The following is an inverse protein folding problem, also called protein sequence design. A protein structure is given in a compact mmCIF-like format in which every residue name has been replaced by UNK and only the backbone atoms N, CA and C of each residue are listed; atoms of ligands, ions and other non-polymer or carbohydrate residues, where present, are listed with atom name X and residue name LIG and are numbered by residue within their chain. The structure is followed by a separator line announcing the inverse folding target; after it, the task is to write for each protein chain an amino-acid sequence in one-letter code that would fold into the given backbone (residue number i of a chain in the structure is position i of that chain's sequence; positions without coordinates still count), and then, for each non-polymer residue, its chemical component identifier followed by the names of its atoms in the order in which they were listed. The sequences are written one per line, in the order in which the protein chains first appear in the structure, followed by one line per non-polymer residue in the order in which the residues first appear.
data_IF_434682423737
#
_entry.id   IF_434682423737
#
_cell.length_a   1.000
_cell.length_b   1.000
_cell.length_c   1.000
_cell.angle_alpha   90.00
_cell.angle_beta   90.00
_cell.angle_gamma   90.00
#
_symmetry.space_group_name_H-M   'P 1'
#
loop_
_entity.id
_entity.type
_entity.pdbx_description
1 polymer ?
#
# COMPACT_ATOMS: atom_id res chain seq x y z
N UNK A 1 9.57 21.17 0.44
CA UNK A 1 9.23 19.94 0.47
C UNK A 1 9.98 19.45 1.78
N UNK A 2 8.91 17.96 2.15
CA UNK A 2 9.00 17.90 3.36
C UNK A 2 9.15 16.92 3.79
N UNK A 3 10.44 16.03 3.38
CA UNK A 3 11.38 15.30 3.65
C UNK A 3 11.38 14.35 4.82
N UNK A 4 11.18 15.28 5.95
CA UNK A 4 11.00 15.15 7.20
C UNK A 4 9.96 14.34 7.83
N UNK A 5 8.52 14.62 7.15
CA UNK A 5 7.82 14.27 7.36
C UNK A 5 7.21 12.10 7.25
N UNK A 6 8.51 11.80 6.35
CA UNK A 6 8.96 10.58 5.95
C UNK A 6 10.10 9.57 6.45
N UNK A 7 10.57 10.56 7.21
CA UNK A 7 11.75 10.14 7.84
C UNK A 7 11.96 8.97 8.73
N UNK A 8 10.71 8.12 9.41
CA UNK A 8 10.39 6.87 9.93
C UNK A 8 10.05 6.02 8.39
N UNK A 9 9.84 6.56 7.17
CA UNK A 9 9.38 5.54 6.38
C UNK A 9 10.56 4.85 5.72
N UNK A 10 11.70 6.09 5.53
CA UNK A 10 13.31 5.73 5.35
C UNK A 10 14.19 5.26 5.89
N UNK A 11 13.55 5.55 7.09
CA UNK A 11 14.62 4.58 8.20
C UNK A 11 14.09 2.83 8.58
N UNK A 12 12.96 3.15 8.06
CA UNK A 12 12.10 1.42 7.99
C UNK A 12 12.59 0.90 6.76
N UNK A 13 12.74 0.94 5.63
CA UNK A 13 13.56 1.21 4.34
C UNK A 13 14.91 0.95 4.77
N UNK A 14 15.14 1.36 5.24
CA UNK A 14 16.95 1.63 5.72
C UNK A 14 17.16 0.21 6.71
N UNK A 15 16.79 -0.13 7.42
CA UNK A 15 16.47 -1.22 8.71
C UNK A 15 16.28 -2.29 7.79
N UNK A 16 15.15 -2.62 6.92
CA UNK A 16 14.62 -3.65 6.29
C UNK A 16 15.95 -4.00 5.13
N UNK A 17 16.36 -3.00 4.49
CA UNK A 17 17.56 -3.43 3.32
C UNK A 17 18.32 -4.03 4.15
N UNK A 18 19.09 -3.34 5.29
CA UNK A 18 20.33 -4.18 6.28
C UNK A 18 19.87 -5.31 6.22
N UNK A 19 18.37 -5.84 7.20
CA UNK A 19 18.34 -7.45 6.79
C UNK A 19 18.22 -8.25 5.74
N UNK A 20 17.87 -7.46 4.66
CA UNK A 20 17.66 -8.32 3.32
C UNK A 20 18.89 -8.15 2.15
N UNK A 21 19.99 -7.87 2.78
CA UNK A 21 21.33 -7.83 2.43
C UNK A 21 21.44 -6.85 1.47
N UNK A 22 20.56 -5.74 1.18
CA UNK A 22 20.75 -5.03 -0.06
C UNK A 22 20.87 -3.32 0.40
N UNK A 23 21.30 -2.76 -0.48
CA UNK A 23 21.53 -0.99 -0.79
C UNK A 23 20.27 -0.58 -1.35
N UNK A 24 19.43 0.16 -0.35
CA UNK A 24 18.53 0.78 -0.71
C UNK A 24 18.57 2.09 -1.87
N UNK A 25 18.10 2.17 -3.01
CA UNK A 25 17.83 3.57 -3.45
C UNK A 25 16.60 3.99 -3.65
N UNK A 26 16.75 5.21 -3.28
CA UNK A 26 15.33 5.78 -3.03
C UNK A 26 15.10 6.83 -3.73
N UNK A 27 14.23 6.20 -4.72
CA UNK A 27 13.76 7.69 -5.50
C UNK A 27 12.29 8.17 -5.49
N UNK A 28 12.33 9.70 -5.35
CA UNK A 28 11.26 10.60 -4.35
C UNK A 28 10.87 10.74 -5.99
N UNK A 29 8.99 10.42 -5.86
CA UNK A 29 8.18 10.88 -6.95
C UNK A 29 7.07 11.53 -6.64
N UNK A 30 7.13 12.67 -7.12
CA UNK A 30 5.62 13.51 -7.01
C UNK A 30 4.60 13.17 -7.40
N UNK A 31 3.85 12.61 -6.99
CA UNK A 31 2.12 12.01 -7.51
C UNK A 31 1.66 12.69 -8.42
N UNK A 32 1.92 14.34 -8.39
CA UNK A 32 0.98 15.18 -9.10
C UNK A 32 1.34 15.26 -10.90
N UNK A 33 2.78 14.73 -10.78
CA UNK A 33 3.52 14.65 -12.31
C UNK A 33 2.74 13.26 -13.07
N UNK A 34 2.64 12.09 -11.93
CA UNK A 34 1.91 10.70 -12.76
C UNK A 34 1.13 10.58 -13.45
N UNK A 35 0.57 10.69 -14.52
CA UNK A 35 -0.59 9.77 -15.43
C UNK A 35 -0.41 9.02 -16.08
N UNK A 36 -1.58 8.38 -16.49
CA UNK A 36 -1.41 7.02 -17.40
C UNK A 36 -0.63 7.24 -18.09
N UNK A 37 -0.08 7.97 -18.81
CA UNK A 37 0.79 8.37 -20.32
C UNK A 37 2.61 7.97 -19.55
N UNK A 38 2.92 8.86 -18.46
CA UNK A 38 3.68 9.02 -17.77
C UNK A 38 4.45 8.21 -17.01
N UNK A 39 3.55 7.11 -16.33
CA UNK A 39 3.67 6.14 -14.98
C UNK A 39 4.61 5.22 -15.22
N UNK A 40 4.90 4.38 -16.80
CA UNK A 40 5.47 3.50 -17.19
C UNK A 40 6.99 4.05 -17.08
N UNK A 41 6.91 5.33 -17.47
CA UNK A 41 9.05 5.68 -17.95
C UNK A 41 8.93 6.19 -16.61
N UNK A 42 8.12 6.94 -15.37
CA UNK A 42 8.89 7.00 -14.08
C UNK A 42 8.81 5.65 -13.01
N UNK A 43 7.92 4.88 -13.47
CA UNK A 43 8.02 3.83 -12.31
C UNK A 43 8.57 2.06 -13.31
N UNK A 44 9.03 1.93 -14.19
CA UNK A 44 9.78 0.86 -14.93
C UNK A 44 11.27 0.45 -14.27
N UNK A 45 11.88 1.32 -13.87
CA UNK A 45 13.40 1.25 -13.30
C UNK A 45 13.11 0.79 -11.85
N UNK A 46 11.88 1.02 -11.14
CA UNK A 46 11.60 1.03 -9.62
C UNK A 46 11.16 -0.38 -9.34
N UNK A 47 12.37 -1.20 -8.21
CA UNK A 47 12.14 -2.50 -7.60
C UNK A 47 10.20 -3.12 -7.12
N UNK A 48 10.06 -1.86 -6.43
CA UNK A 48 9.32 -1.67 -5.55
C UNK A 48 8.57 -0.43 -5.30
N UNK A 49 7.35 -0.23 -4.70
CA UNK A 49 6.88 1.17 -5.07
C UNK A 49 5.93 1.25 -3.22
N UNK A 50 6.40 2.22 -2.85
CA UNK A 50 5.67 2.33 -1.70
C UNK A 50 4.82 4.20 -1.43
N UNK A 51 3.28 3.67 -1.69
CA UNK A 51 2.54 4.96 -1.25
C UNK A 51 2.17 4.85 0.38
N UNK A 52 2.90 6.18 0.93
CA UNK A 52 3.01 6.43 2.42
C UNK A 52 1.90 6.64 2.63
N UNK A 53 1.62 7.35 3.73
CA UNK A 53 0.49 7.75 4.42
C UNK A 53 0.63 9.33 4.15
N UNK A 54 -0.45 9.87 4.18
CA UNK A 54 -0.34 11.77 4.11
C UNK A 54 -2.62 11.75 4.26
N UNK A 55 -2.46 13.13 3.78
CA UNK A 55 -3.88 13.66 3.99
C UNK A 55 -4.02 14.48 2.69
N UNK A 56 -5.45 14.66 2.62
CA UNK A 56 -5.90 15.60 1.42
C UNK A 56 -6.06 15.23 -0.28
N UNK A 57 -6.37 15.97 -0.99
CA UNK A 57 -6.63 15.53 -2.03
C UNK A 57 -5.08 15.70 -3.20
N UNK A 58 -4.59 16.11 -2.46
CA UNK A 58 -3.38 16.22 -3.70
C UNK A 58 -2.55 14.69 -4.37
N UNK A 59 -2.54 15.00 -5.74
CA UNK A 59 -2.14 14.11 -6.02
C UNK A 59 -2.35 12.43 -6.06
N UNK A 60 -3.53 12.73 -5.98
CA UNK A 60 -4.53 11.31 -5.35
C UNK A 60 -4.68 10.71 -6.86
N UNK A 61 -4.78 11.37 -7.80
CA UNK A 61 -5.25 10.26 -9.23
C UNK A 61 -3.79 9.83 -9.69
N UNK A 62 -2.60 10.79 -9.29
CA UNK A 62 -1.29 9.88 -9.38
C UNK A 62 -1.29 8.86 -8.56
N UNK A 63 -1.38 8.70 -7.62
CA UNK A 63 -1.04 7.64 -6.71
C UNK A 63 -2.15 6.38 -6.53
N UNK A 64 -3.41 6.45 -7.65
CA UNK A 64 -4.54 5.42 -8.04
C UNK A 64 -3.66 5.25 -9.68
N UNK A 65 -3.22 5.73 -9.93
CA UNK A 65 -2.45 5.38 -11.65
C UNK A 65 -1.12 4.24 -11.03
N UNK A 66 -0.31 4.78 -9.98
CA UNK A 66 0.70 4.38 -9.51
C UNK A 66 0.31 3.02 -9.34
N UNK A 67 -0.82 2.80 -8.27
CA UNK A 67 -1.44 1.34 -7.72
C UNK A 67 -2.15 0.41 -8.91
N UNK A 68 -2.55 1.28 -9.80
CA UNK A 68 -3.04 0.35 -11.11
C UNK A 68 -1.93 -0.24 -11.56
N UNK A 69 -0.94 0.50 -11.83
CA UNK A 69 0.13 0.37 -12.51
C UNK A 69 0.95 -1.41 -11.74
N UNK A 70 1.44 -0.90 -10.52
CA UNK A 70 1.65 -1.90 -9.33
C UNK A 70 1.34 -2.99 -9.68
N UNK A 71 -0.37 -3.03 -9.66
CA UNK A 71 -1.24 -4.16 -9.91
C UNK A 71 -1.21 -5.10 -11.24
N UNK A 72 -1.09 -4.13 -12.67
CA UNK A 72 -1.18 -4.70 -13.66
C UNK A 72 0.18 -5.17 -13.83
N UNK A 73 1.67 -4.57 -13.40
CA UNK A 73 2.74 -5.43 -13.84
C UNK A 73 3.16 -6.16 -12.76
N UNK A 74 2.64 -6.78 -11.64
CA UNK A 74 2.88 -7.62 -10.91
C UNK A 74 4.08 -6.56 -9.98
N UNK A 75 4.12 -5.47 -9.84
CA UNK A 75 5.30 -4.74 -9.09
C UNK A 75 4.87 -4.91 -7.77
N UNK A 76 6.04 -4.90 -6.94
CA UNK A 76 5.48 -5.01 -5.15
C UNK A 76 5.63 -3.93 -5.42
N UNK A 77 3.97 -3.59 -4.67
CA UNK A 77 3.70 -2.50 -3.85
C UNK A 77 3.40 -2.45 -2.74
N UNK A 78 3.35 -1.39 -1.39
CA UNK A 78 2.93 -1.13 0.02
C UNK A 78 2.56 0.02 0.20
N UNK A 79 1.27 0.06 -0.06
CA UNK A 79 0.16 0.89 0.83
C UNK A 79 0.43 1.30 2.09
N UNK A 80 0.89 2.25 2.63
CA UNK A 80 0.34 2.48 3.77
C UNK A 80 -0.47 4.07 3.91
N UNK A 81 -1.46 3.67 5.37
CA UNK A 81 -2.47 4.57 5.62
C UNK A 81 -3.74 5.05 4.74
N UNK A 82 -2.86 6.41 3.95
CA UNK A 82 -3.56 6.77 2.05
C UNK A 82 -3.18 5.81 1.35
N UNK A 83 -1.82 5.40 1.16
CA UNK A 83 -1.85 4.14 0.45
C UNK A 83 -2.47 3.34 0.38
N UNK A 84 -2.91 2.39 1.47
CA UNK A 84 -3.99 1.62 1.15
C UNK A 84 -5.50 2.01 0.86
N UNK A 85 -6.05 3.02 1.26
CA UNK A 85 -6.90 4.07 1.03
C UNK A 85 -6.99 3.84 -0.62
N UNK A 86 -6.05 4.21 -1.26
CA UNK A 86 -5.68 4.27 -2.67
C UNK A 86 -5.74 2.77 -3.68
N UNK A 87 -5.05 1.91 -3.27
CA UNK A 87 -5.14 0.74 -3.23
C UNK A 87 -6.86 0.07 -3.34
N UNK A 88 -7.59 0.61 -2.37
CA UNK A 88 -8.86 0.10 -2.52
C UNK A 88 -9.63 0.81 -3.33
N UNK A 89 -9.58 2.28 -3.50
CA UNK A 89 -10.05 3.08 -4.58
C UNK A 89 -9.80 2.67 -6.08
N UNK A 90 -8.45 2.34 -6.21
CA UNK A 90 -7.96 1.88 -7.50
C UNK A 90 -8.76 0.73 -7.60
N UNK A 91 -8.74 -0.35 -6.58
CA UNK A 91 -9.41 -1.57 -7.21
C UNK A 91 -10.93 -1.50 -7.43
N UNK A 92 -11.61 -0.57 -6.71
CA UNK A 92 -13.01 -0.28 -7.25
C UNK A 92 -13.17 0.11 -8.30
N UNK A 93 -12.20 1.23 -8.52
CA UNK A 93 -12.73 2.13 -10.29
C UNK A 93 -11.88 0.77 -11.45
N UNK A 94 -11.24 0.42 -10.80
CA UNK A 94 -10.59 -0.39 -12.34
C UNK A 94 -11.04 -2.16 -12.25
N UNK A 95 -11.18 -2.87 -11.22
CA UNK A 95 -11.57 -4.08 -11.15
C UNK A 95 -13.26 -4.30 -11.10
N UNK A 96 -13.80 -3.67 -10.23
CA UNK A 96 -15.45 -3.84 -9.75
C UNK A 96 -16.27 -2.71 -11.05
N UNK A 97 -15.30 -1.90 -11.79
CA UNK A 97 -16.00 -1.09 -12.75
C UNK A 97 -16.46 0.02 -11.67
N UNK A 98 -16.20 0.87 -10.74
CA UNK A 98 -17.57 1.85 -10.06
C UNK A 98 -16.23 3.02 -10.18
N UNK A 99 -16.04 3.61 -11.65
CA UNK A 99 -15.45 5.06 -12.02
C UNK A 99 -15.53 5.89 -11.15
N UNK A 100 -16.62 6.31 -10.34
CA UNK A 100 -16.56 7.41 -9.70
C UNK A 100 -15.86 7.03 -8.20
N UNK A 101 -15.69 5.94 -7.78
CA UNK A 101 -15.27 5.45 -6.64
C UNK A 101 -14.37 6.26 -5.85
N UNK A 102 -13.91 6.74 -4.52
CA UNK A 102 -13.25 7.52 -4.27
C UNK A 102 -13.41 7.54 -2.50
N UNK A 103 -13.04 8.44 -1.74
CA UNK A 103 -13.01 8.58 -0.37
C UNK A 103 -13.94 9.76 -0.15
N UNK A 104 -14.30 9.54 1.02
CA UNK A 104 -15.21 10.81 1.63
C UNK A 104 -14.40 12.30 2.05
N UNK A 105 -12.90 11.57 2.62
CA UNK A 105 -11.89 12.81 2.59
C UNK A 105 -12.02 13.89 0.91
N UNK A 106 -12.27 13.11 0.08
CA UNK A 106 -11.76 13.71 -1.09
C UNK A 106 -13.65 14.16 -2.04
N UNK A 107 -14.50 13.34 -1.17
CA UNK A 107 -15.60 14.20 -1.88
C UNK A 107 -16.77 14.52 -0.55
N UNK A 108 -16.54 15.59 -0.09
CA UNK A 108 -17.32 16.40 1.19
C UNK A 108 -18.42 16.39 0.62
N UNK A 109 -18.83 16.81 -0.62
CA UNK A 109 -20.03 17.13 -0.70
C UNK A 109 -20.49 15.98 -1.44
N UNK A 110 -20.43 14.77 -0.89
CA UNK A 110 -20.92 12.97 -1.34
C UNK A 110 -22.02 13.05 -2.56
N UNK A 111 -21.05 13.96 -3.56
CA UNK A 111 -21.42 13.45 -4.86
C UNK A 111 -21.30 11.86 -5.53
N UNK A 112 -20.22 11.51 -5.15
CA UNK A 112 -20.42 9.89 -5.64
C UNK A 112 -20.87 8.80 -4.51
N UNK A 113 -21.50 8.19 -5.58
CA UNK A 113 -22.43 6.67 -4.76
C UNK A 113 -21.51 5.82 -4.03
N UNK A 114 -20.31 5.63 -4.84
CA UNK A 114 -19.15 4.84 -4.52
C UNK A 114 -18.06 5.55 -3.68
N UNK A 115 -18.46 5.97 -2.50
CA UNK A 115 -17.31 6.65 -1.40
C UNK A 115 -16.97 4.67 -0.45
N UNK A 116 -16.09 4.32 -1.06
CA UNK A 116 -15.38 3.08 -1.20
C UNK A 116 -14.21 3.18 0.43
N UNK A 117 -14.05 4.08 0.81
CA UNK A 117 -13.36 4.77 1.99
C UNK A 117 -14.10 5.98 2.79
N UNK A 118 -14.56 5.92 3.96
CA UNK A 118 -15.82 6.34 4.61
C UNK A 118 -15.38 6.87 6.25
N UNK A 119 -16.14 8.01 6.71
CA UNK A 119 -16.03 8.24 8.00
C UNK A 119 -17.09 7.31 8.55
N UNK A 120 -16.62 6.58 9.57
CA UNK A 120 -17.52 6.01 10.25
C UNK A 120 -18.71 6.64 10.98
N UNK A 121 -19.60 5.99 10.99
CA UNK A 121 -20.77 6.63 11.55
C UNK A 121 -21.18 7.19 12.96
N UNK A 122 -20.21 6.45 14.13
CA UNK A 122 -19.66 6.82 15.39
C UNK A 122 -18.99 7.82 15.58
N UNK A 123 -18.39 8.35 14.61
CA UNK A 123 -17.23 9.50 14.00
C UNK A 123 -18.30 10.39 13.13
N UNK A 124 -19.36 10.88 12.31
CA UNK A 124 -19.87 11.90 12.08
C UNK A 124 -20.45 12.74 13.12
N UNK A 125 -20.21 13.89 12.86
CA UNK A 125 -20.30 14.79 13.90
C UNK A 125 -19.61 15.43 14.60
N UNK A 126 -18.16 15.03 15.03
CA UNK A 126 -17.03 14.84 16.10
C UNK A 126 -15.99 15.23 14.97
N UNK A 127 -16.54 15.84 13.75
CA UNK A 127 -15.06 16.37 12.78
C UNK A 127 -14.51 17.67 13.23
N UNK A 128 -14.94 18.76 14.10
CA UNK A 128 -14.21 20.07 14.58
C UNK A 128 -14.08 19.77 16.20
N UNK A 129 -13.85 18.40 16.75
CA UNK A 129 -13.57 18.48 18.38
C UNK A 129 -11.89 17.64 18.36
N UNK A 130 -10.84 17.22 16.96
CA UNK A 130 -9.82 16.42 16.88
C UNK A 130 -10.30 15.06 17.60
N UNK A 131 -11.13 14.52 18.35
CA UNK A 131 -11.62 13.75 18.94
C UNK A 131 -12.20 12.24 18.34
N UNK A 132 -12.55 12.44 16.74
CA UNK A 132 -12.41 11.45 15.78
C UNK A 132 -11.53 10.80 15.23
N UNK A 133 -10.45 11.27 15.52
CA UNK A 133 -9.04 10.08 15.05
C UNK A 133 -8.95 8.93 15.62
N UNK A 134 -8.49 8.23 14.93
CA UNK A 134 -8.14 6.51 15.52
C UNK A 134 -6.70 7.07 15.94
N UNK A 135 -6.16 7.45 17.05
CA UNK A 135 -4.82 7.55 17.28
C UNK A 135 -4.11 6.20 18.28
N UNK A 136 -3.27 6.06 18.44
CA UNK A 136 -2.67 4.98 18.91
C UNK A 136 -2.63 3.56 18.72
N UNK A 137 -2.07 3.10 19.48
CA UNK A 137 -1.70 1.23 19.37
C UNK A 137 -3.23 0.71 18.92
N UNK A 138 -3.44 0.00 18.20
CA UNK A 138 -4.87 -0.87 17.88
C UNK A 138 -4.25 -2.57 17.72
N UNK A 139 -5.24 -3.38 18.14
CA UNK A 139 -5.24 -4.79 17.24
C UNK A 139 -5.64 -5.02 16.01
N UNK A 140 -4.78 -5.60 15.49
CA UNK A 140 -5.06 -6.55 13.91
C UNK A 140 -5.37 -7.52 13.98
N UNK A 141 -6.56 -8.45 13.71
CA UNK A 141 -6.45 -9.91 13.33
C UNK A 141 -5.79 -9.98 12.22
N UNK A 142 -5.29 -10.71 12.27
CA UNK A 142 -3.89 -11.24 11.18
C UNK A 142 -4.92 -12.59 10.14
N UNK A 143 -5.33 -12.45 9.03
CA UNK A 143 -6.11 -13.82 8.56
C UNK A 143 -4.83 -14.74 8.19
N UNK A 144 -5.07 -15.96 8.19
CA UNK A 144 -4.68 -16.88 7.87
C UNK A 144 -4.16 -17.36 6.65
N UNK A 145 -3.07 -17.66 5.85
CA UNK A 145 -2.46 -17.61 4.49
C UNK A 145 -2.62 -16.70 3.44
N UNK A 146 -2.33 -15.39 4.51
CA UNK A 146 -2.26 -14.19 3.53
C UNK A 146 -0.90 -14.17 3.74
N UNK A 147 -0.46 -12.66 2.74
CA UNK A 147 0.84 -12.39 2.79
C UNK A 147 0.92 -11.34 3.89
N UNK A 148 0.34 -10.47 4.80
CA UNK A 148 0.50 -10.24 5.82
C UNK A 148 0.71 -11.23 6.78
N UNK A 149 -0.21 -12.32 7.49
CA UNK A 149 0.52 -13.62 8.22
C UNK A 149 1.84 -14.06 7.82
N UNK A 150 2.15 -14.09 6.36
CA UNK A 150 3.89 -14.36 6.17
C UNK A 150 4.80 -13.23 7.19
N UNK A 151 4.51 -12.14 6.48
CA UNK A 151 5.53 -10.99 7.26
C UNK A 151 5.27 -10.89 9.00
N UNK A 152 4.51 -10.96 9.53
CA UNK A 152 4.23 -11.39 10.83
C UNK A 152 4.96 -12.58 11.73
N UNK A 153 5.10 -13.78 10.53
CA UNK A 153 5.28 -15.04 10.68
C UNK A 153 3.60 -15.80 10.74
N UNK A 154 4.03 -17.30 10.64
CA UNK A 154 3.27 -17.86 10.80
C UNK A 154 2.75 -18.25 11.71
N UNK A 155 1.31 -18.33 11.88
CA UNK A 155 0.46 -18.54 12.79
C UNK A 155 0.25 -17.61 14.00
N UNK A 156 0.41 -16.82 13.54
CA UNK A 156 0.45 -15.08 13.98
C UNK A 156 -1.35 -14.68 14.12
N UNK A 157 -1.66 -14.43 15.07
CA UNK A 157 -3.45 -13.97 15.22
C UNK A 157 -3.60 -13.11 15.22
N UNK A 158 -2.65 -12.25 15.86
CA UNK A 158 -3.08 -10.68 15.94
C UNK A 158 -1.63 -9.95 15.93
N UNK A 159 -1.74 -8.73 15.70
CA UNK A 159 -0.84 -7.64 15.91
C UNK A 159 -1.25 -6.41 16.53
N UNK A 160 -0.25 -5.29 17.12
CA UNK A 160 -0.78 -4.51 17.68
C UNK A 160 -0.09 -3.33 16.97
N UNK A 161 -0.38 -2.39 16.44
CA UNK A 161 -0.34 -1.45 15.26
C UNK A 161 -0.48 0.11 15.53
N UNK A 162 0.31 0.91 15.17
CA UNK A 162 -0.06 2.44 15.47
C UNK A 162 -0.83 3.11 14.84
N UNK A 163 -2.07 3.47 14.80
CA UNK A 163 -3.20 4.11 13.74
C UNK A 163 -2.79 5.92 13.91
N UNK A 164 -3.40 6.55 13.03
CA UNK A 164 -3.43 8.04 12.62
C UNK A 164 -4.18 8.59 11.51
N UNK A 165 -5.61 8.05 11.64
CA UNK A 165 -6.64 7.94 10.51
C UNK A 165 -8.17 8.76 11.19
N UNK A 166 -8.78 9.28 10.15
CA UNK A 166 -10.09 8.69 10.49
C UNK A 166 -10.99 8.24 9.74
N UNK A 167 -10.70 8.15 8.14
CA UNK A 167 -11.61 7.85 7.37
C UNK A 167 -10.92 5.55 7.19
N UNK A 168 -11.69 5.30 6.88
CA UNK A 168 -11.65 3.79 6.76
C UNK A 168 -12.30 3.35 5.74
N UNK A 169 -12.38 1.79 5.13
CA UNK A 169 -12.75 1.26 4.77
C UNK A 169 -14.11 0.62 4.59
N UNK A 170 -15.02 1.19 3.48
CA UNK A 170 -16.62 1.09 3.53
C UNK A 170 -17.01 -0.42 4.04
N UNK A 171 -17.45 -0.87 4.52
CA UNK A 171 -18.02 -2.20 4.34
C UNK A 171 -19.12 -2.85 3.82
N UNK A 172 -19.71 -1.81 3.24
CA UNK A 172 -20.81 -1.96 2.22
C UNK A 172 -20.20 -2.43 0.96
N UNK A 173 -18.94 -2.13 0.87
CA UNK A 173 -18.13 -2.89 -0.17
C UNK A 173 -17.51 -4.04 -0.52
N UNK A 174 -17.09 -4.43 1.34
CA UNK A 174 -16.50 -5.94 1.23
C UNK A 174 -16.85 -6.98 0.41
N UNK A 175 -17.74 -7.51 0.55
CA UNK A 175 -18.42 -8.81 -0.34
C UNK A 175 -17.82 -8.88 -1.89
N UNK A 176 -18.27 -7.33 -2.18
CA UNK A 176 -18.17 -7.36 -3.77
C UNK A 176 -16.72 -7.38 -4.07
N UNK A 177 -15.86 -6.78 -3.24
CA UNK A 177 -14.10 -6.55 -3.62
C UNK A 177 -13.46 -8.07 -2.83
N UNK A 178 -13.40 -8.79 -2.12
CA UNK A 178 -13.49 -10.08 -1.70
C UNK A 178 -14.11 -10.98 -3.34
N UNK A 179 -15.35 -10.85 -3.68
CA UNK A 179 -15.54 -11.75 -4.79
C UNK A 179 -14.41 -11.21 -5.63
N UNK A 180 -14.35 -10.69 -5.67
CA UNK A 180 -13.13 -10.05 -7.34
C UNK A 180 -11.98 -10.22 -6.95
N UNK A 181 -11.37 -10.75 -5.49
CA UNK A 181 -9.85 -11.14 -5.07
C UNK A 181 -9.13 -10.30 -4.14
N UNK A 182 -9.52 -8.93 -3.43
CA UNK A 182 -9.22 -8.09 -2.95
C UNK A 182 -9.02 -9.17 -1.65
N UNK A 183 -8.22 -9.32 -0.96
CA UNK A 183 -8.09 -10.21 0.23
C UNK A 183 -8.31 -8.94 1.49
N UNK A 184 -9.13 -9.24 2.71
CA UNK A 184 -9.02 -8.55 3.76
C UNK A 184 -8.28 -9.39 4.61
N UNK A 185 -6.44 -9.26 4.94
CA UNK A 185 -5.98 -9.39 5.33
C UNK A 185 -6.00 -9.03 6.72
N UNK A 186 -6.04 -8.16 7.26
CA UNK A 186 -6.18 -7.63 8.56
C UNK A 186 -7.81 -6.93 9.04
N UNK A 187 -8.37 -7.28 10.68
CA UNK A 187 -9.77 -7.11 10.39
C UNK A 187 -9.25 -6.52 12.12
N UNK A 188 -10.32 -5.80 12.64
CA UNK A 188 -9.81 -5.13 14.13
C UNK A 188 -11.05 -6.31 14.90
N UNK A 189 -10.33 -6.70 16.21
CA UNK A 189 -11.38 -7.52 16.91
C UNK A 189 -12.76 -7.49 16.72
N UNK A 190 -13.54 -6.80 16.43
CA UNK A 190 -14.60 -6.36 16.94
C UNK A 190 -15.08 -6.71 15.14
N UNK A 191 -14.78 -7.19 14.00
CA UNK A 191 -14.75 -7.53 12.95
C UNK A 191 -15.15 -6.23 11.88
N UNK A 192 -15.69 -5.02 12.48
CA UNK A 192 -16.26 -4.00 11.94
C UNK A 192 -14.94 -3.01 11.05
N UNK A 193 -13.80 -3.05 11.13
CA UNK A 193 -12.53 -2.35 10.78
C UNK A 193 -12.08 -3.51 9.73
N UNK A 194 -11.53 -2.75 8.94
CA UNK A 194 -10.61 -3.73 7.95
C UNK A 194 -8.79 -2.54 8.24
N UNK A 195 -8.42 -3.80 8.32
CA UNK A 195 -6.77 -2.94 9.06
C UNK A 195 -5.90 -3.07 7.81
N UNK A 196 -6.41 -3.94 6.87
CA UNK A 196 -5.18 -4.76 5.97
C UNK A 196 -5.86 -4.89 4.84
N UNK A 197 -5.57 -4.69 3.67
CA UNK A 197 -5.62 -5.85 2.46
C UNK A 197 -4.90 -5.85 1.48
N UNK A 198 -4.66 -6.86 0.70
CA UNK A 198 -4.08 -7.56 -0.49
C UNK A 198 -4.31 -8.17 -1.41
N UNK A 199 -3.60 -8.41 -2.64
CA UNK A 199 -4.05 -9.01 -3.57
C UNK A 199 -2.80 -10.00 -3.41
N UNK A 200 -3.53 -11.11 -3.50
CA UNK A 200 -2.65 -12.81 -2.59
C UNK A 200 -2.04 -13.49 -3.98
N UNK A 201 -2.17 -12.96 -5.23
CA UNK A 201 -1.59 -13.52 -6.39
C UNK A 201 -0.82 -12.67 -7.28
N UNK A 202 -0.70 -11.34 -6.09
CA UNK A 202 0.83 -10.49 -6.43
C UNK A 202 2.14 -10.88 -6.19
N UNK A 203 3.21 -10.82 -6.43
CA UNK A 203 4.32 -11.06 -5.80
C UNK A 203 4.98 -9.97 -4.41
N UNK A 204 3.87 -8.70 -4.10
CA UNK A 204 3.31 -8.18 -2.92
C UNK A 204 2.79 -7.15 -3.49
N UNK A 205 1.10 -7.17 -2.89
CA UNK A 205 0.69 -5.89 -3.10
C UNK A 205 -0.43 -5.87 -1.83
N UNK A 206 0.36 -5.26 -0.45
CA UNK A 206 -0.81 -5.10 0.37
C UNK A 206 -0.68 -3.72 0.93
N UNK A 207 -1.44 -3.12 1.48
CA UNK A 207 -2.10 -2.00 1.90
C UNK A 207 -2.53 -2.46 3.58
N UNK A 208 -2.20 -1.34 4.16
CA UNK A 208 -2.32 -1.64 5.92
C UNK A 208 -2.90 -0.12 6.03
N UNK A 209 -3.79 -0.16 6.99
CA UNK A 209 -4.56 1.17 7.50
C UNK A 209 -3.37 2.06 8.93
N UNK A 210 -2.42 1.48 9.14
CA UNK A 210 -1.30 1.73 10.17
C UNK A 210 -0.56 1.95 9.88
N UNK A 211 0.19 2.57 10.50
CA UNK A 211 1.84 3.43 10.62
C UNK A 211 2.83 2.05 11.15
N UNK A 212 3.21 1.22 10.76
CA UNK A 212 3.99 0.39 11.00
C UNK A 212 5.52 1.22 10.95
N UNK A 213 5.79 1.68 9.91
CA UNK A 213 6.84 2.67 9.88
C UNK A 213 7.35 3.12 11.50
N UNK A 214 7.00 3.33 12.59
CA UNK A 214 6.82 4.15 13.62
C UNK A 214 7.33 2.08 14.91
N UNK A 215 6.85 1.17 14.25
CA UNK A 215 7.90 0.16 15.22
C UNK A 215 8.88 -0.76 14.38
N UNK A 216 9.47 0.21 13.63
CA UNK A 216 10.80 -0.24 12.69
C UNK A 216 11.99 0.16 13.62
N UNK A 217 13.28 -0.83 13.51
CA UNK A 217 14.25 -0.69 14.52
C UNK A 217 15.61 -1.44 13.72
N UNK A 218 17.09 -0.78 13.74
CA UNK A 218 17.89 -1.45 12.83
C UNK A 218 17.92 -2.79 13.52
N UNK A 219 18.17 -3.60 14.82
CA UNK A 219 17.83 -4.78 15.05
C UNK A 219 16.74 -5.60 15.12
N UNK A 220 15.95 -5.41 14.57
CA UNK A 220 14.21 -5.34 14.38
C UNK A 220 13.41 -5.03 13.15
N UNK A 221 13.73 -4.93 11.97
CA UNK A 221 13.19 -4.01 11.26
C UNK A 221 11.47 -4.87 11.69
N UNK A 222 10.57 -3.62 11.07
CA UNK A 222 9.62 -4.37 10.85
C UNK A 222 8.90 -4.94 10.05
N UNK A 223 8.16 -5.79 10.14
CA UNK A 223 8.17 -7.69 9.69
C UNK A 223 7.68 -6.80 7.70
N UNK A 224 6.28 -6.04 7.70
CA UNK A 224 5.83 -5.75 6.32
C UNK A 224 7.21 -4.97 5.53
N UNK A 225 7.69 -3.94 6.38
CA UNK A 225 8.81 -3.35 5.40
C UNK A 225 9.69 -4.23 5.18
N UNK A 226 10.29 -5.69 5.84
CA UNK A 226 11.25 -6.53 5.58
C UNK A 226 10.91 -7.46 4.40
N UNK A 227 9.53 -7.78 4.15
CA UNK A 227 9.28 -8.68 3.28
C UNK A 227 8.72 -7.82 1.86
N UNK A 228 8.23 -6.85 1.80
CA UNK A 228 8.35 -5.75 0.88
C UNK A 228 10.00 -5.47 0.36
N UNK A 229 10.47 -5.47 0.89
CA UNK A 229 11.97 -5.56 0.40
C UNK A 229 12.40 -6.76 0.10
N UNK A 230 12.11 -7.76 0.74
CA UNK A 230 12.27 -9.09 -0.03
C UNK A 230 11.58 -9.19 -1.61
N UNK A 231 10.93 -8.94 -1.48
CA UNK A 231 10.16 -9.04 -2.95
C UNK A 231 10.39 -7.73 -3.47
N UNK A 232 11.05 -7.01 -3.62
CA UNK A 232 11.52 -5.49 -4.58
C UNK A 232 12.87 -6.28 -4.82
N UNK A 233 13.88 -6.81 -3.94
CA UNK A 233 15.05 -7.66 -4.69
C UNK A 233 14.60 -8.83 -5.29
N UNK A 234 13.82 -9.57 -4.86
CA UNK A 234 13.31 -10.65 -6.33
C UNK A 234 13.19 -9.88 -7.44
N UNK A 235 12.17 -8.79 -7.91
CA UNK A 235 12.12 -8.30 -8.75
C UNK A 235 13.35 -7.34 -9.51
N UNK A 236 14.05 -7.29 -8.50
CA UNK A 236 15.21 -6.51 -9.28
C UNK A 236 16.19 -7.95 -9.87
N UNK A 237 16.47 -8.58 -9.61
CA UNK A 237 17.08 -9.67 -9.62
C UNK A 237 16.16 -10.57 -10.59
N UNK A 238 15.12 -10.45 -11.03
CA UNK A 238 14.78 -10.88 -12.46
C UNK A 238 14.87 -10.28 -13.61
N UNK A 239 14.80 -8.95 -13.21
CA UNK A 239 15.08 -7.74 -14.19
C UNK A 239 16.65 -7.92 -14.90
N UNK A 240 17.45 -8.19 -13.74
CA UNK A 240 18.86 -8.13 -14.18
C UNK A 240 19.25 -9.38 -15.24
N UNK A 241 18.02 -11.06 -14.44
CA UNK A 241 18.83 -11.89 -15.29
C UNK A 241 17.95 -11.77 -16.80
N UNK A 242 16.89 -11.11 -16.77
CA UNK A 242 16.09 -11.30 -18.25
C UNK A 242 17.02 -10.11 -19.12
N UNK A 243 17.82 -9.07 -18.53
CA UNK A 243 18.64 -7.71 -18.93
C UNK A 243 19.94 -8.45 -19.67
N UNK A 244 20.59 -9.65 -18.64
CA UNK A 244 21.70 -10.26 -19.38
C UNK A 244 21.24 -10.95 -20.46
N UNK A 245 20.40 -11.75 -20.43
CA UNK A 245 20.19 -12.67 -21.82
C UNK A 245 20.06 -11.89 -22.91
N UNK A 246 18.96 -10.19 -22.55
CA UNK A 246 19.22 -10.22 -24.20
C UNK A 246 20.58 -9.52 -24.83
N UNK A 247 21.48 -8.98 -23.77
CA UNK A 247 23.11 -8.70 -24.06
C UNK A 247 23.34 -9.77 -24.99
N UNK A 248 22.99 -11.41 -24.62
CA UNK A 248 23.97 -11.94 -25.21
C UNK A 248 23.27 -12.46 -26.47
N UNK A 249 21.81 -12.43 -26.81
CA UNK A 249 20.88 -12.91 -28.01
C UNK A 249 21.46 -11.50 -28.66
N UNK A 250 21.83 -10.41 -28.63
CA UNK A 250 22.18 -9.51 -29.16
C UNK A 250 23.12 -9.34 -30.13
N UNK A 251 24.53 -10.16 -28.56
CA UNK A 251 25.97 -10.51 -29.22
C UNK A 251 26.22 -11.29 -30.36
N UNK A 252 25.17 -12.44 -30.37
CA UNK A 252 25.10 -13.54 -31.31
C UNK A 252 24.43 -12.81 -32.71
N UNK A 253 23.50 -12.11 -33.19
CA UNK A 253 23.41 -11.75 -34.35
C UNK A 253 23.82 -10.55 -34.68
N UNK A 254 25.40 -10.12 -34.15
CA UNK A 254 26.10 -9.18 -34.97
C UNK A 254 27.69 -9.74 -35.18
N UNK A 255 27.95 -11.46 -35.23
CA UNK A 255 28.77 -11.60 -35.83
C UNK A 255 27.66 -12.98 -37.29
#
# INVERSE_FOLDING_TARGET
EMFDSYLSVVESLTHAGIHNGVKIDLKWVDSEKITPRSVSAILDCADGVIVPGGFGDRGIEGMICTAKYCREHNKPYFGICLGMQIAVIEFARNVLGYADATSGEFDPECKSEHRVIYIMDDQVGKEMTGASMRLGAYECVVEPGTTLERCYGEGVKSVWERHRHRYEFNNAFREQMQAKGLTLSGISPSGKLVEAVEITDKPFYVGVQYHPEFKSRPAKPQPVFREFIAAAKSMMEKRQAENAEKEVDNSEETE
#
